data_IF_843439998928
#
_entry.id   IF_843439998928
#
_cell.length_a   1.000
_cell.length_b   1.000
_cell.length_c   1.000
_cell.angle_alpha   90.00
_cell.angle_beta   90.00
_cell.angle_gamma   90.00
#
_symmetry.space_group_name_H-M   'P 1'
#
loop_
_entity.id
_entity.type
_entity.pdbx_description
1 polymer ?
#
# COMPACT_ATOMS: atom_id res chain seq x y z
N UNK A 1 2.27 23.05 4.76
CA UNK A 1 2.79 22.07 5.85
C UNK A 1 3.68 21.06 5.63
N UNK A 2 4.73 21.54 5.84
CA UNK A 2 5.93 20.11 6.24
C UNK A 2 5.56 19.20 7.07
N UNK A 3 5.26 17.56 6.20
CA UNK A 3 5.55 16.54 7.73
C UNK A 3 6.23 16.27 8.53
N UNK A 4 6.24 16.22 9.71
CA UNK A 4 7.55 15.60 10.63
C UNK A 4 8.76 15.04 10.24
N UNK A 5 8.32 14.56 8.76
CA UNK A 5 9.46 13.97 8.22
C UNK A 5 10.32 14.94 7.63
N UNK A 6 9.27 15.49 7.06
CA UNK A 6 10.16 17.00 6.01
C UNK A 6 11.03 17.96 6.83
N UNK A 7 11.09 17.84 8.16
CA UNK A 7 11.69 18.95 9.42
C UNK A 7 12.92 17.74 9.67
N UNK A 8 13.11 16.16 9.42
CA UNK A 8 14.63 15.57 9.75
C UNK A 8 15.67 15.97 8.76
N UNK A 9 15.29 16.50 7.34
CA UNK A 9 15.97 16.60 6.59
C UNK A 9 16.89 17.94 6.27
N UNK A 10 16.22 19.01 6.94
CA UNK A 10 17.31 20.38 7.48
C UNK A 10 18.11 20.44 8.70
N UNK A 11 19.12 19.22 8.38
CA UNK A 11 20.18 19.66 9.26
C UNK A 11 21.55 20.36 8.70
N UNK A 12 22.08 21.38 9.27
CA UNK A 12 23.18 22.09 7.97
C UNK A 12 24.01 21.04 9.26
N UNK A 13 24.88 22.05 8.38
CA UNK A 13 26.61 21.22 8.24
C UNK A 13 26.85 21.27 9.89
N UNK A 14 26.76 22.48 11.01
CA UNK A 14 27.10 22.80 12.60
C UNK A 14 25.96 21.97 13.12
N UNK A 15 24.86 21.68 12.67
CA UNK A 15 24.09 20.94 13.51
C UNK A 15 24.50 19.24 13.77
N UNK A 16 25.04 18.64 12.11
CA UNK A 16 25.98 17.49 12.07
C UNK A 16 27.12 17.35 13.04
N UNK A 17 28.10 18.42 13.20
CA UNK A 17 28.82 18.41 14.05
C UNK A 17 28.42 18.44 15.50
N UNK A 18 27.47 18.81 16.16
CA UNK A 18 26.95 18.65 17.38
C UNK A 18 26.26 17.48 17.83
N UNK A 19 25.40 16.84 16.77
CA UNK A 19 24.52 16.03 16.85
C UNK A 19 25.85 14.92 16.70
N UNK A 20 26.88 15.00 16.22
CA UNK A 20 28.25 13.50 16.21
C UNK A 20 28.60 13.64 17.35
N UNK A 21 29.12 14.54 18.61
CA UNK A 21 29.38 15.31 19.55
C UNK A 21 28.68 14.53 20.74
N UNK A 22 27.15 14.97 20.42
CA UNK A 22 26.28 14.11 21.58
C UNK A 22 26.10 12.32 21.23
N UNK A 23 26.28 12.43 19.88
CA UNK A 23 25.98 10.37 19.61
C UNK A 23 26.78 9.85 20.02
N UNK A 24 28.22 9.71 19.86
CA UNK A 24 29.73 9.71 19.80
C UNK A 24 30.26 9.82 20.96
N UNK A 25 30.15 10.78 21.75
CA UNK A 25 31.20 11.61 22.84
C UNK A 25 29.74 11.59 24.29
N UNK A 26 30.70 11.12 25.41
CA UNK A 26 30.14 11.07 27.09
C UNK A 26 31.53 12.29 27.19
N UNK A 27 30.77 13.50 28.00
CA UNK A 27 31.75 14.15 28.18
C UNK A 27 32.49 15.48 27.40
N UNK A 28 32.07 14.94 26.34
CA UNK A 28 33.18 15.55 25.20
C UNK A 28 34.75 14.52 24.43
N UNK A 29 34.46 13.52 24.83
CA UNK A 29 35.80 12.83 24.83
C UNK A 29 34.44 11.26 23.90
N UNK A 30 35.23 11.36 22.36
CA UNK A 30 34.48 9.88 21.91
C UNK A 30 34.55 8.92 22.83
N UNK A 31 33.54 7.75 22.86
CA UNK A 31 33.25 6.90 23.45
C UNK A 31 34.06 5.80 22.68
N UNK A 32 34.07 5.91 20.71
CA UNK A 32 34.63 4.56 20.45
C UNK A 32 35.90 5.34 19.70
N UNK A 33 36.75 4.67 18.84
CA UNK A 33 37.39 5.44 18.01
C UNK A 33 36.87 4.67 16.35
N UNK A 34 37.73 5.67 15.54
CA UNK A 34 37.21 5.98 14.14
C UNK A 34 37.23 4.36 13.78
N UNK A 35 38.29 3.49 13.96
CA UNK A 35 38.59 2.12 13.29
C UNK A 35 37.94 1.01 14.28
N UNK A 36 37.23 1.45 15.28
CA UNK A 36 36.51 0.63 16.06
C UNK A 36 35.70 -0.86 15.07
N UNK A 37 34.74 0.12 14.12
CA UNK A 37 33.87 -1.06 13.21
C UNK A 37 34.29 -1.19 12.17
N UNK A 38 34.67 -2.49 11.74
CA UNK A 38 35.18 -3.15 10.44
C UNK A 38 34.07 -3.17 9.44
N UNK A 39 32.89 -3.17 9.75
CA UNK A 39 31.67 -3.61 8.66
C UNK A 39 30.58 -2.89 9.77
N UNK A 40 29.72 -2.02 9.30
CA UNK A 40 28.42 -1.39 9.51
C UNK A 40 27.06 -1.60 8.40
N UNK A 41 26.05 -2.44 9.10
CA UNK A 41 25.42 -2.35 8.00
C UNK A 41 24.08 -1.42 8.14
N UNK A 42 23.29 -0.76 7.93
CA UNK A 42 22.39 0.46 7.56
C UNK A 42 21.21 -0.08 7.02
N UNK A 43 19.82 -0.61 8.02
CA UNK A 43 18.51 -0.83 7.38
C UNK A 43 18.09 0.50 7.21
N UNK A 44 16.97 0.84 5.98
CA UNK A 44 16.68 2.20 5.80
C UNK A 44 17.30 3.22 5.17
N UNK A 45 18.58 3.24 4.62
CA UNK A 45 19.95 3.65 3.92
C UNK A 45 19.10 4.94 3.59
N UNK A 46 18.08 4.88 3.08
CA UNK A 46 17.88 6.45 2.65
C UNK A 46 17.90 7.38 3.67
N UNK A 47 17.39 7.01 4.82
CA UNK A 47 17.34 8.03 5.55
C UNK A 47 18.54 8.03 6.51
N UNK A 48 19.41 7.56 6.60
CA UNK A 48 20.96 7.47 7.43
C UNK A 48 21.74 8.40 6.44
N UNK A 49 21.48 8.68 5.39
CA UNK A 49 22.77 9.32 4.65
C UNK A 49 22.56 10.64 4.91
N UNK A 50 21.51 10.95 5.21
CA UNK A 50 21.55 12.60 6.07
C UNK A 50 21.74 12.82 7.57
N UNK A 51 21.87 14.21 7.53
CA UNK A 51 21.55 14.54 9.07
C UNK A 51 22.70 13.89 10.25
N UNK A 52 22.22 13.53 11.21
CA UNK A 52 23.16 13.74 12.75
C UNK A 52 23.92 11.87 12.30
N UNK A 53 23.11 10.68 11.56
CA UNK A 53 23.07 9.55 10.78
C UNK A 53 24.44 9.72 10.02
N UNK A 54 24.71 10.69 8.86
CA UNK A 54 25.65 11.18 8.27
C UNK A 54 26.86 11.81 8.50
N UNK A 55 26.71 12.42 10.08
CA UNK A 55 28.16 12.47 10.63
C UNK A 55 28.79 11.11 11.22
N UNK A 56 27.91 10.35 11.77
CA UNK A 56 28.43 9.35 12.27
C UNK A 56 29.06 8.29 11.16
N UNK A 57 28.11 8.03 10.16
CA UNK A 57 29.20 7.21 8.77
C UNK A 57 30.60 7.75 8.80
N UNK A 58 29.98 9.53 8.33
CA UNK A 58 31.55 9.79 8.23
C UNK A 58 32.76 9.75 9.17
N UNK A 59 32.32 9.59 10.34
CA UNK A 59 33.52 9.93 11.39
C UNK A 59 33.96 7.82 11.70
N UNK A 60 32.83 7.00 11.51
CA UNK A 60 34.02 5.58 11.14
C UNK A 60 33.83 5.07 9.43
N UNK A 61 35.07 5.98 8.85
CA UNK A 61 34.92 6.37 6.80
C UNK A 61 35.42 4.88 6.85
N UNK A 62 36.60 4.24 7.94
CA UNK A 62 37.23 3.01 7.45
C UNK A 62 36.60 1.27 7.26
N UNK A 63 35.42 2.03 8.01
CA UNK A 63 34.51 0.76 8.28
C UNK A 63 33.92 0.62 6.25
N UNK A 64 33.46 -1.04 6.16
CA UNK A 64 32.93 -0.64 4.86
C UNK A 64 31.11 -1.34 5.47
N UNK A 65 30.88 0.14 4.44
CA UNK A 65 29.25 -0.02 4.83
C UNK A 65 28.22 -1.13 3.70
N UNK A 66 27.27 -1.51 4.52
CA UNK A 66 26.03 -2.07 3.62
C UNK A 66 25.01 -1.53 3.72
N UNK A 67 24.47 -0.74 2.67
CA UNK A 67 22.98 -0.14 3.15
C UNK A 67 21.84 -1.19 2.44
N UNK A 68 20.82 -1.19 3.26
CA UNK A 68 19.60 -2.02 3.01
C UNK A 68 18.44 -0.97 2.73
N UNK A 69 17.81 -1.19 2.02
CA UNK A 69 16.62 -0.26 1.52
C UNK A 69 15.59 -1.05 0.62
N UNK A 70 14.51 -1.05 0.82
CA UNK A 70 13.19 -0.98 0.19
C UNK A 70 12.90 -0.09 -0.63
N UNK A 71 12.93 1.56 -0.72
CA UNK A 71 12.82 2.18 -1.20
C UNK A 71 14.09 3.38 -1.60
N UNK A 72 15.17 3.03 -2.38
CA UNK A 72 16.37 3.78 -2.74
C UNK A 72 16.00 4.59 -3.36
N UNK A 73 16.59 6.05 -3.17
CA UNK A 73 16.58 7.56 -3.80
C UNK A 73 17.68 7.51 -4.72
N UNK A 74 17.90 8.49 -5.43
CA UNK A 74 19.17 9.12 -6.07
C UNK A 74 19.88 9.71 -5.30
N UNK A 75 20.16 9.74 -3.98
CA UNK A 75 20.80 10.81 -3.16
C UNK A 75 21.66 8.79 -2.58
N UNK A 76 20.56 7.93 -1.74
CA UNK A 76 21.60 6.89 -1.86
C UNK A 76 22.23 6.46 -3.17
N UNK A 77 21.64 6.44 -3.79
CA UNK A 77 22.59 5.68 -5.14
C UNK A 77 23.71 6.26 -5.19
N UNK A 78 23.65 7.81 -4.96
CA UNK A 78 25.33 8.58 -5.13
C UNK A 78 26.04 8.85 -3.88
N UNK A 79 25.59 8.37 -3.10
CA UNK A 79 26.16 8.22 -1.50
C UNK A 79 26.83 6.63 -1.45
N UNK A 80 26.43 5.79 -2.08
CA UNK A 80 26.98 4.63 -1.81
C UNK A 80 28.22 4.00 -4.03
N UNK A 81 28.21 5.70 -4.05
CA UNK A 81 28.88 5.26 -5.70
C UNK A 81 28.01 4.37 -6.91
N UNK A 82 26.90 4.19 -6.56
CA UNK A 82 25.70 3.48 -7.21
C UNK A 82 26.74 1.78 -7.38
N UNK A 83 27.12 2.00 -6.33
CA UNK A 83 27.97 0.32 -6.30
C UNK A 83 26.59 -0.55 -5.77
N UNK A 84 26.09 -1.19 -6.65
CA UNK A 84 24.54 -2.13 -6.01
C UNK A 84 25.07 -3.28 -6.08
N UNK A 85 24.58 -4.12 -4.57
CA UNK A 85 25.17 -5.76 -4.29
C UNK A 85 24.71 -6.75 -5.01
N UNK A 86 23.03 -6.45 -4.69
CA UNK A 86 22.26 -6.71 -5.19
C UNK A 86 20.88 -6.28 -5.09
N UNK A 87 19.97 -6.21 -6.01
CA UNK A 87 18.41 -5.51 -6.37
C UNK A 87 17.38 -6.74 -6.49
N UNK A 88 16.69 -6.73 -5.32
CA UNK A 88 15.37 -8.09 -5.54
C UNK A 88 13.71 -6.92 -5.39
N UNK A 89 13.72 -7.05 -6.27
CA UNK A 89 12.68 -6.28 -6.72
C UNK A 89 11.11 -6.71 -5.99
N UNK A 90 10.17 -5.83 -6.35
CA UNK A 90 8.90 -6.29 -5.70
C UNK A 90 7.98 -7.33 -6.56
N UNK A 91 8.36 -6.97 -7.84
CA UNK A 91 7.46 -8.16 -8.84
C UNK A 91 8.30 -9.74 -8.82
N UNK A 92 9.77 -9.71 -8.58
CA UNK A 92 11.10 -11.09 -8.13
C UNK A 92 10.06 -11.72 -7.39
N UNK A 93 9.92 -10.70 -5.90
CA UNK A 93 9.06 -11.56 -4.95
C UNK A 93 7.76 -11.94 -4.80
N UNK A 94 6.88 -11.27 -5.76
CA UNK A 94 5.73 -11.89 -6.26
C UNK A 94 5.97 -12.98 -6.89
N UNK A 95 6.78 -13.09 -7.55
CA UNK A 95 6.89 -14.34 -8.80
C UNK A 95 7.44 -15.55 -7.74
N UNK A 96 8.34 -15.11 -6.40
CA UNK A 96 8.66 -16.19 -5.78
C UNK A 96 8.13 -16.46 -4.46
N UNK A 97 6.75 -15.92 -4.42
CA UNK A 97 5.71 -16.22 -3.55
C UNK A 97 6.15 -15.86 -1.61
N UNK A 98 6.81 -15.02 -1.71
CA UNK A 98 7.47 -14.08 -0.62
C UNK A 98 6.62 -13.17 -0.71
N UNK A 99 6.03 -12.52 -1.64
CA UNK A 99 4.97 -11.61 -1.54
C UNK A 99 3.70 -11.77 -2.23
N UNK A 100 2.53 -11.18 -2.35
CA UNK A 100 1.39 -11.25 -2.86
C UNK A 100 1.28 -10.11 -3.63
N UNK A 101 0.43 -10.04 -4.73
CA UNK A 101 0.28 -8.88 -5.87
C UNK A 101 -0.68 -8.14 -5.44
N UNK A 102 -0.11 -6.64 -5.72
CA UNK A 102 -1.77 -5.53 -5.26
C UNK A 102 -2.35 -5.58 -6.50
N UNK A 103 -3.73 -5.32 -5.74
CA UNK A 103 -5.03 -5.36 -6.70
C UNK A 103 -5.47 -3.77 -6.40
N UNK A 104 -5.79 -2.73 -7.19
CA UNK A 104 -5.81 -1.18 -7.23
C UNK A 104 -7.64 -1.40 -7.52
N UNK A 105 -8.42 -0.91 -6.39
CA UNK A 105 -9.85 -0.63 -6.27
C UNK A 105 -9.92 0.86 -6.37
N UNK A 106 -10.77 1.35 -7.24
CA UNK A 106 -10.75 2.90 -6.77
C UNK A 106 -12.20 3.24 -6.60
N UNK A 107 -12.78 3.64 -5.47
CA UNK A 107 -13.64 4.58 -5.29
C UNK A 107 -13.78 6.04 -5.89
N UNK A 108 -14.62 5.88 -7.23
CA UNK A 108 -14.94 7.39 -7.59
C UNK A 108 -16.43 7.85 -7.15
N UNK A 109 -16.17 9.06 -6.18
CA UNK A 109 -17.26 9.95 -6.15
C UNK A 109 -17.87 10.77 -6.92
N UNK A 110 -18.81 10.88 -7.14
CA UNK A 110 -19.19 12.67 -7.73
C UNK A 110 -18.21 13.72 -7.51
N UNK A 111 -17.98 13.42 -6.61
CA UNK A 111 -16.75 14.77 -5.94
C UNK A 111 -15.25 14.67 -6.31
N UNK A 112 -15.27 13.19 -6.42
CA UNK A 112 -13.82 13.38 -6.48
C UNK A 112 -13.30 13.26 -8.34
N UNK A 113 -14.53 12.63 -9.10
CA UNK A 113 -14.60 13.05 -10.46
C UNK A 113 -15.00 14.01 -11.12
N UNK A 114 -16.03 14.85 -10.67
CA UNK A 114 -16.43 16.92 -11.12
C UNK A 114 -15.81 17.48 -10.05
N UNK A 115 -15.05 17.03 -9.13
CA UNK A 115 -15.15 18.44 -8.09
C UNK A 115 -16.61 18.65 -7.66
N UNK A 116 -16.28 19.08 -6.40
CA UNK A 116 -17.67 19.59 -5.33
C UNK A 116 -17.74 20.69 -5.76
N UNK A 117 -20.02 21.62 -5.94
CA UNK A 117 -19.94 22.65 -5.45
C UNK A 117 -20.30 22.88 -4.09
N UNK A 118 -20.34 23.95 -3.75
CA UNK A 118 -20.72 24.30 -2.12
C UNK A 118 -22.07 25.07 -2.83
N UNK A 119 -23.01 25.08 -2.38
CA UNK A 119 -24.14 26.31 -2.80
C UNK A 119 -24.02 26.91 -1.51
N UNK A 120 -24.46 28.10 -2.01
CA UNK A 120 -25.10 28.94 -0.84
C UNK A 120 -26.20 28.84 -0.08
N UNK A 121 -25.98 28.37 1.03
CA UNK A 121 -26.84 28.15 2.71
C UNK A 121 -26.15 27.27 3.18
N UNK A 122 -25.61 26.10 2.23
CA UNK A 122 -24.52 25.22 3.22
C UNK A 122 -23.87 25.38 4.08
N UNK A 123 -23.43 24.96 4.84
CA UNK A 123 -22.98 24.62 6.42
C UNK A 123 -21.72 24.49 6.64
N UNK A 124 -20.27 25.16 6.22
CA UNK A 124 -19.03 24.84 5.88
C UNK A 124 -18.09 25.04 7.53
N UNK A 125 -17.47 23.80 8.01
CA UNK A 125 -16.57 23.83 8.95
C UNK A 125 -15.13 24.22 8.51
N UNK A 126 -14.69 25.81 8.53
CA UNK A 126 -13.32 26.12 8.53
C UNK A 126 -12.65 25.68 9.96
N UNK A 127 -11.30 25.48 9.69
CA UNK A 127 -10.45 25.23 10.77
C UNK A 127 -9.24 26.10 10.53
N UNK A 128 -9.58 26.99 11.25
CA UNK A 128 -7.86 28.20 11.74
C UNK A 128 -6.56 27.31 11.44
N UNK A 129 -5.95 27.58 10.46
CA UNK A 129 -4.50 26.97 10.61
C UNK A 129 -3.72 27.30 11.85
N UNK A 130 -3.79 28.49 12.41
CA UNK A 130 -3.02 29.20 13.28
C UNK A 130 -3.39 28.93 14.94
N UNK A 131 -4.47 28.60 14.83
CA UNK A 131 -5.62 28.60 16.11
C UNK A 131 -6.18 27.12 16.32
N UNK A 132 -5.99 25.93 15.49
CA UNK A 132 -7.14 24.78 15.52
C UNK A 132 -8.57 25.04 15.84
N UNK A 133 -8.74 26.13 16.14
CA UNK A 133 -10.61 26.89 16.47
C UNK A 133 -11.14 26.10 15.11
N UNK A 134 -12.22 25.46 15.42
CA UNK A 134 -13.29 24.89 14.27
C UNK A 134 -14.11 25.93 14.08
N UNK A 135 -14.41 26.89 13.03
CA UNK A 135 -16.06 27.87 12.99
C UNK A 135 -16.57 27.32 12.01
N UNK A 136 -17.75 27.27 12.50
CA UNK A 136 -18.93 26.93 11.58
C UNK A 136 -18.92 28.33 10.62
N UNK A 137 -19.11 28.45 9.27
CA UNK A 137 -20.08 29.20 8.56
C UNK A 137 -20.48 28.81 7.47
N UNK A 138 -21.70 29.44 7.11
CA UNK A 138 -22.78 29.23 6.03
C UNK A 138 -21.72 29.95 4.61
N UNK A 139 -21.75 29.38 3.79
CA UNK A 139 -21.73 29.66 2.50
C UNK A 139 -22.59 30.81 2.08
N UNK A 140 -22.11 32.30 1.72
CA UNK A 140 -22.58 33.08 0.99
C UNK A 140 -22.66 32.70 -0.81
N UNK A 141 -22.42 32.37 -1.21
CA UNK A 141 -21.89 32.36 -2.64
C UNK A 141 -21.30 30.66 -2.93
N UNK A 142 -22.02 30.46 -4.05
CA UNK A 142 -21.75 29.38 -4.65
C UNK A 142 -19.93 29.05 -5.05
N UNK A 143 -19.16 27.79 -4.24
CA UNK A 143 -17.83 27.72 -4.23
C UNK A 143 -18.25 26.62 -5.47
N UNK A 144 -17.39 26.22 -6.57
CA UNK A 144 -17.12 25.39 -7.07
C UNK A 144 -15.36 25.15 -6.97
N UNK A 145 -14.93 23.70 -6.45
CA UNK A 145 -14.03 23.34 -6.27
C UNK A 145 -13.54 22.32 -7.11
N UNK A 146 -12.40 21.99 -7.93
CA UNK A 146 -11.87 21.36 -8.81
C UNK A 146 -11.45 20.25 -7.54
N UNK A 147 -11.28 18.81 -8.84
CA UNK A 147 -10.86 17.37 -7.89
C UNK A 147 -9.63 17.78 -6.87
N UNK A 148 -8.57 18.76 -7.15
CA UNK A 148 -7.43 18.39 -6.66
C UNK A 148 -7.34 19.52 -5.51
N UNK A 149 -8.74 20.28 -5.65
CA UNK A 149 -8.57 21.39 -4.38
C UNK A 149 -9.32 20.93 -3.20
N UNK A 150 -10.45 20.31 -3.77
CA UNK A 150 -11.44 19.58 -3.04
C UNK A 150 -10.44 18.13 -1.73
N UNK A 151 -9.27 17.43 -2.27
CA UNK A 151 -8.54 16.74 -1.44
C UNK A 151 -7.50 17.48 -0.33
N UNK A 152 -7.45 18.47 -0.64
CA UNK A 152 -6.48 19.47 0.54
C UNK A 152 -7.14 20.04 1.47
N UNK A 153 -8.20 19.88 2.02
CA UNK A 153 -9.23 20.87 2.77
C UNK A 153 -10.42 20.46 3.18
N UNK A 154 -11.32 19.51 3.00
CA UNK A 154 -12.22 19.27 3.20
C UNK A 154 -12.60 17.98 3.74
N UNK A 155 -12.45 17.73 5.47
CA UNK A 155 -12.62 16.66 5.98
C UNK A 155 -14.01 16.78 6.30
N UNK A 156 -15.26 16.06 5.30
CA UNK A 156 -16.46 16.47 5.01
C UNK A 156 -17.04 14.85 5.65
N UNK A 157 -17.50 14.38 7.07
CA UNK A 157 -17.93 13.17 7.31
C UNK A 157 -19.11 12.64 6.52
N UNK A 158 -19.49 13.51 6.07
CA UNK A 158 -20.54 13.01 4.52
C UNK A 158 -19.48 12.01 3.31
N UNK A 159 -18.32 12.67 3.10
CA UNK A 159 -17.72 12.31 2.13
C UNK A 159 -16.85 10.62 2.63
N UNK A 160 -16.55 10.72 4.13
CA UNK A 160 -16.11 9.81 4.57
C UNK A 160 -16.92 8.91 4.82
N UNK A 161 -18.28 8.94 5.16
CA UNK A 161 -19.68 7.95 5.17
C UNK A 161 -19.48 7.17 3.91
N UNK A 162 -19.46 8.23 3.01
CA UNK A 162 -20.04 7.70 1.42
C UNK A 162 -18.58 6.84 0.98
N UNK A 163 -17.64 7.03 1.45
CA UNK A 163 -16.35 5.95 0.78
C UNK A 163 -16.37 4.56 1.43
N UNK A 164 -16.53 4.96 2.89
CA UNK A 164 -16.76 3.67 3.59
C UNK A 164 -18.08 2.97 3.45
N UNK A 165 -18.93 3.66 3.03
CA UNK A 165 -19.93 2.72 2.02
C UNK A 165 -19.88 2.07 0.90
N UNK A 166 -19.55 2.73 -0.08
CA UNK A 166 -19.06 2.62 -0.51
C UNK A 166 -17.55 0.71 -0.91
N UNK A 167 -16.88 1.34 -0.03
CA UNK A 167 -15.82 0.17 0.50
C UNK A 167 -16.59 -0.98 0.85
N UNK A 168 -17.30 -0.99 1.75
CA UNK A 168 -18.24 -1.88 2.50
C UNK A 168 -19.05 -3.07 1.38
N UNK A 169 -19.64 -1.81 0.75
CA UNK A 169 -20.72 -2.83 -0.55
C UNK A 169 -19.84 -3.17 -1.31
N UNK A 170 -18.46 -3.25 -1.39
CA UNK A 170 -17.65 -3.66 -2.48
C UNK A 170 -17.17 -4.67 -1.91
N UNK A 171 -17.26 -5.20 -0.78
CA UNK A 171 -16.40 -6.26 -0.19
C UNK A 171 -16.44 -7.34 -0.37
N UNK A 172 -17.56 -7.75 -0.90
CA UNK A 172 -18.61 -8.97 -1.35
C UNK A 172 -18.97 -9.36 -2.69
N UNK A 173 -18.92 -8.20 -3.35
CA UNK A 173 -19.79 -7.98 -4.64
C UNK A 173 -18.58 -7.86 -5.08
N UNK A 174 -16.96 -7.15 -5.55
CA UNK A 174 -16.04 -6.67 -6.32
C UNK A 174 -15.03 -7.26 -5.64
N UNK A 175 -14.48 -7.27 -4.34
CA UNK A 175 -12.87 -7.44 -3.90
C UNK A 175 -12.99 -9.27 -3.24
N UNK A 176 -13.52 -9.73 -2.78
CA UNK A 176 -13.84 -10.71 -2.39
C UNK A 176 -15.43 -11.27 -2.99
N UNK A 177 -15.40 -11.76 -4.07
CA UNK A 177 -17.11 -12.19 -4.47
C UNK A 177 -17.55 -13.68 -4.21
N UNK A 178 -15.81 -14.57 -3.92
CA UNK A 178 -16.00 -16.10 -3.92
C UNK A 178 -16.17 -15.92 -2.08
N UNK A 179 -15.95 -15.31 -1.24
CA UNK A 179 -15.72 -14.86 -0.44
C UNK A 179 -17.84 -15.64 0.60
N UNK A 180 -18.04 -16.19 1.40
CA UNK A 180 -19.05 -16.31 2.20
C UNK A 180 -19.67 -15.06 3.09
N UNK A 181 -20.07 -14.15 3.08
CA UNK A 181 -20.95 -13.10 2.97
C UNK A 181 -20.80 -12.93 4.93
N UNK A 182 -19.71 -12.82 5.68
CA UNK A 182 -19.92 -12.42 7.21
C UNK A 182 -19.12 -11.36 7.50
N UNK A 183 -20.17 -10.42 7.88
CA UNK A 183 -19.60 -8.90 8.30
C UNK A 183 -19.04 -8.83 9.70
N UNK A 184 -18.72 -10.04 10.62
CA UNK A 184 -17.91 -10.25 11.68
C UNK A 184 -16.54 -10.27 11.35
N UNK A 185 -16.63 -11.17 9.90
CA UNK A 185 -14.76 -11.22 9.66
C UNK A 185 -14.96 -10.53 7.92
N UNK A 186 -14.89 -9.43 8.21
CA UNK A 186 -14.70 -8.88 7.14
C UNK A 186 -12.95 -9.01 6.59
N UNK A 187 -12.73 -8.66 5.58
CA UNK A 187 -10.59 -8.48 5.07
C UNK A 187 -10.58 -7.52 6.29
N UNK A 188 -9.23 -7.89 7.09
CA UNK A 188 -8.56 -6.91 7.75
C UNK A 188 -8.35 -6.13 6.89
N UNK A 189 -8.38 -4.69 7.34
CA UNK A 189 -8.38 -2.85 6.72
C UNK A 189 -7.08 -2.23 7.28
N UNK A 190 -6.80 -1.44 7.01
CA UNK A 190 -5.70 -0.57 7.07
C UNK A 190 -5.96 0.51 6.55
N UNK A 191 -6.62 1.96 7.10
CA UNK A 191 -7.15 2.59 6.66
C UNK A 191 -5.98 4.29 7.16
N UNK A 192 -5.29 4.51 5.64
CA UNK A 192 -4.71 5.95 5.82
C UNK A 192 -5.19 7.16 5.50
N UNK A 193 -4.75 7.79 7.00
CA UNK A 193 -5.48 9.02 7.11
C UNK A 193 -4.81 10.80 7.30
N UNK A 194 -5.22 11.83 6.69
CA UNK A 194 -4.63 13.06 7.05
C UNK A 194 -3.44 13.00 8.60
N UNK A 195 -4.76 13.16 9.37
CA UNK A 195 -3.90 13.48 10.67
C UNK A 195 -4.89 12.81 11.81
N UNK A 196 -4.13 12.79 12.98
CA UNK A 196 -4.91 12.17 14.28
C UNK A 196 -6.65 12.25 14.26
N UNK A 197 -7.03 13.71 13.71
CA UNK A 197 -8.60 13.78 14.14
C UNK A 197 -9.46 13.60 12.81
N UNK A 198 -9.06 13.37 11.88
CA UNK A 198 -9.25 12.83 10.85
C UNK A 198 -9.59 11.41 10.47
N UNK A 199 -8.22 10.79 11.59
CA UNK A 199 -8.46 9.33 11.64
C UNK A 199 -9.78 9.03 13.10
N UNK A 200 -10.15 10.03 13.90
CA UNK A 200 -10.97 9.86 14.54
C UNK A 200 -12.20 9.83 14.33
N UNK A 201 -12.47 10.27 12.94
CA UNK A 201 -13.67 10.88 12.09
C UNK A 201 -13.89 9.65 11.66
N UNK A 202 -12.55 9.28 10.54
CA UNK A 202 -13.06 7.98 10.06
C UNK A 202 -13.41 6.54 11.12
N UNK A 203 -12.75 6.48 12.53
CA UNK A 203 -13.35 5.78 13.40
C UNK A 203 -14.70 5.45 13.75
N UNK A 204 -15.41 7.03 13.61
CA UNK A 204 -16.59 7.44 14.48
C UNK A 204 -16.97 6.78 13.01
N UNK A 205 -17.46 7.37 11.45
CA UNK A 205 -18.04 6.55 10.72
C UNK A 205 -17.86 5.46 10.11
N UNK A 206 -16.87 4.70 10.32
CA UNK A 206 -16.83 3.25 9.73
C UNK A 206 -17.66 2.53 11.32
N UNK A 207 -17.66 3.08 12.44
CA UNK A 207 -18.24 2.42 13.56
C UNK A 207 -19.98 2.37 13.23
N UNK A 208 -20.39 3.25 12.52
CA UNK A 208 -21.73 3.72 12.14
C UNK A 208 -21.85 2.83 10.76
N UNK A 209 -21.26 2.93 9.76
CA UNK A 209 -21.35 2.12 8.55
C UNK A 209 -21.50 0.95 8.73
N UNK A 210 -20.47 0.13 9.70
CA UNK A 210 -20.41 -1.31 9.19
C UNK A 210 -21.35 -1.52 10.16
N UNK A 211 -21.71 -0.40 11.80
CA UNK A 211 -22.75 -1.22 12.20
C UNK A 211 -24.13 -1.37 11.43
N UNK A 212 -24.51 -0.89 10.42
CA UNK A 212 -25.82 -0.93 9.80
C UNK A 212 -25.97 -2.82 9.34
N UNK A 213 -24.77 -3.52 8.96
CA UNK A 213 -24.84 -4.76 8.93
C UNK A 213 -24.66 -5.80 10.21
N UNK A 214 -24.84 -5.23 11.45
CA UNK A 214 -25.22 -5.96 12.48
C UNK A 214 -26.60 -5.88 13.03
N UNK A 215 -26.99 -6.96 13.85
CA UNK A 215 -28.98 -6.69 14.18
C UNK A 215 -28.47 -5.90 15.51
N UNK A 216 -27.42 -5.69 16.02
CA UNK A 216 -27.87 -4.55 17.07
C UNK A 216 -27.42 -3.11 16.93
N UNK A 217 -27.36 -2.69 15.05
CA UNK A 217 -27.20 -1.72 14.90
C UNK A 217 -25.69 -1.19 15.44
N UNK A 218 -24.78 -2.05 15.75
CA UNK A 218 -23.39 -1.33 15.97
C UNK A 218 -22.49 -2.91 16.14
N UNK A 219 -21.12 -1.84 15.43
CA UNK A 219 -19.95 -3.08 15.41
C UNK A 219 -19.60 -3.17 17.12
N UNK A 220 -19.15 -4.39 16.93
CA UNK A 220 -17.96 -4.99 18.04
C UNK A 220 -17.05 -3.77 18.66
N UNK A 221 -17.28 -3.51 20.48
CA UNK A 221 -15.92 -2.77 20.72
C UNK A 221 -14.74 -2.38 20.10
N UNK A 222 -13.90 -3.71 19.92
CA UNK A 222 -13.01 -3.94 19.22
C UNK A 222 -12.74 -3.56 17.79
N UNK A 223 -13.82 -3.74 16.98
CA UNK A 223 -13.73 -4.14 15.78
C UNK A 223 -12.88 -2.94 14.50
N UNK A 224 -13.07 -1.75 14.93
CA UNK A 224 -12.50 -0.25 14.24
C UNK A 224 -11.72 0.03 15.34
N UNK A 225 -10.29 0.67 14.91
CA UNK A 225 -9.68 1.07 16.15
C UNK A 225 -8.89 2.27 15.80
N UNK A 226 -8.49 3.09 16.51
CA UNK A 226 -7.25 3.66 15.76
C UNK A 226 -6.10 3.60 16.80
N UNK A 227 -5.03 4.02 15.71
CA UNK A 227 -3.49 3.27 15.72
C UNK A 227 -2.57 4.31 15.37
N UNK A 228 -2.46 5.32 16.68
CA UNK A 228 -1.67 6.68 16.24
C UNK A 228 -0.38 6.78 17.26
N UNK A 229 0.33 7.38 16.90
CA UNK A 229 1.49 8.05 18.22
C UNK A 229 0.70 8.62 20.12
N UNK A 230 -0.34 8.95 19.39
CA UNK A 230 -1.71 9.65 20.67
C UNK A 230 -1.84 8.22 21.38
N UNK A 231 -1.98 7.22 20.85
CA UNK A 231 -2.98 6.01 21.38
C UNK A 231 -2.03 5.79 22.38
N UNK A 232 -2.50 5.28 23.69
CA UNK A 232 -1.88 4.85 24.90
C UNK A 232 -0.71 3.61 24.95
N UNK A 233 -1.26 3.10 23.93
CA UNK A 233 0.05 1.70 23.73
C UNK A 233 0.01 1.16 22.32
N UNK A 234 0.66 2.34 21.54
CA UNK A 234 0.96 1.75 19.65
C UNK A 234 1.13 0.46 19.60
N UNK A 235 1.77 -0.04 20.06
CA UNK A 235 2.40 -1.63 19.81
C UNK A 235 1.68 -3.07 20.13
N UNK A 236 0.66 -2.48 21.38
CA UNK A 236 -0.26 -3.78 21.96
C UNK A 236 -1.26 -3.48 20.37
N UNK A 237 -1.61 -2.73 20.24
CA UNK A 237 -3.03 -2.40 18.83
C UNK A 237 -2.29 -3.01 18.23
N UNK A 238 -0.68 -2.86 17.05
CA UNK A 238 -0.43 -3.65 16.14
C UNK A 238 -0.37 -4.70 16.34
N UNK A 239 -0.17 -5.32 17.28
CA UNK A 239 -0.02 -6.90 17.91
C UNK A 239 -1.44 -7.11 17.66
N UNK A 240 -2.54 -6.74 18.42
CA UNK A 240 -4.11 -6.92 18.31
C UNK A 240 -4.54 -7.03 17.15
N UNK A 241 -4.55 -6.14 16.47
CA UNK A 241 -4.26 -6.42 14.90
C UNK A 241 -3.98 -7.57 13.96
N UNK A 242 -2.49 -8.29 14.47
CA UNK A 242 -2.29 -9.43 14.21
C UNK A 242 -3.14 -10.18 14.38
N UNK A 243 -3.63 -10.46 15.44
CA UNK A 243 -4.11 -11.84 15.87
C UNK A 243 -5.52 -11.96 16.56
N UNK A 244 -5.98 -10.76 16.73
CA UNK A 244 -7.65 -10.62 17.28
C UNK A 244 -8.50 -11.01 15.89
N UNK A 245 -9.18 -11.79 16.09
CA UNK A 245 -10.52 -11.88 14.88
C UNK A 245 -11.66 -10.42 14.89
N UNK A 246 -11.45 -9.96 16.22
CA UNK A 246 -12.79 -8.56 16.30
C UNK A 246 -12.09 -7.75 16.26
N UNK A 247 -10.48 -7.38 16.05
CA UNK A 247 -10.15 -6.43 15.20
C UNK A 247 -10.05 -6.52 13.98
N UNK A 248 -11.16 -5.57 13.49
CA UNK A 248 -11.19 -5.88 11.62
C UNK A 248 -10.70 -4.34 10.71
N UNK A 249 -10.66 -3.61 11.12
CA UNK A 249 -10.37 -1.78 10.80
C UNK A 249 -9.63 -1.33 11.77
N UNK A 250 -8.29 -0.86 11.11
CA UNK A 250 -7.21 -0.04 11.88
C UNK A 250 -7.31 1.15 10.90
N UNK A 251 -6.97 2.27 11.39
CA UNK A 251 -7.09 3.41 11.20
C UNK A 251 -5.88 4.42 12.07
N UNK A 252 -4.75 4.44 10.80
CA UNK A 252 -3.86 4.83 11.32
C UNK A 252 -3.06 6.54 10.37
N UNK A 253 -2.33 7.00 10.85
CA UNK A 253 -1.85 8.01 9.91
C UNK A 253 -0.54 7.84 9.57
N UNK A 254 0.66 7.29 9.93
CA UNK A 254 1.89 6.83 9.51
C UNK A 254 2.16 6.02 10.20
N UNK A 255 1.63 5.92 11.96
CA UNK A 255 2.78 4.35 12.72
C UNK A 255 3.17 3.62 12.06
N UNK A 256 1.36 2.88 11.26
CA UNK A 256 1.97 1.78 10.69
C UNK A 256 2.71 1.11 9.50
N UNK A 257 3.16 2.57 8.74
CA UNK A 257 3.86 2.58 7.44
C UNK A 257 5.27 2.23 7.84
N UNK A 258 6.47 2.03 9.08
CA UNK A 258 7.32 1.85 8.63
C UNK A 258 7.36 0.52 10.22
N UNK A 259 7.85 -0.60 9.90
CA UNK A 259 8.27 -1.62 10.79
C UNK A 259 7.49 -2.57 11.23
N UNK A 260 6.69 -2.45 10.87
CA UNK A 260 4.86 -3.39 11.29
C UNK A 260 5.14 -4.66 10.37
N UNK A 261 4.92 -5.59 10.81
CA UNK A 261 4.73 -7.32 10.31
C UNK A 261 3.23 -7.56 10.32
N UNK A 262 1.97 -7.20 9.20
CA UNK A 262 0.63 -7.12 9.59
C UNK A 262 0.23 -8.52 8.87
N UNK A 263 0.77 -9.51 8.39
CA UNK A 263 0.33 -11.00 7.52
C UNK A 263 -1.16 -10.99 7.16
N UNK A 264 -1.74 -10.76 7.80
CA UNK A 264 -3.53 -10.96 7.95
C UNK A 264 -3.80 -9.68 7.36
N UNK A 265 -3.49 -8.68 7.07
CA UNK A 265 -4.09 -7.32 6.43
C UNK A 265 -3.71 -7.72 4.97
N UNK A 266 -5.25 -7.18 4.40
CA UNK A 266 -5.60 -7.76 3.07
C UNK A 266 -6.20 -6.56 2.57
N UNK A 267 -6.75 -5.67 3.11
CA UNK A 267 -7.07 -4.05 2.12
C UNK A 267 -6.63 -3.09 3.01
N UNK A 268 -6.05 -2.06 1.78
CA UNK A 268 -4.93 -1.09 2.44
C UNK A 268 -5.67 0.23 1.68
N UNK A 269 -6.34 1.00 2.41
CA UNK A 269 -7.40 2.00 2.26
C UNK A 269 -6.60 3.27 2.48
N UNK A 270 -6.54 4.40 1.24
CA UNK A 270 -6.41 5.61 1.10
C UNK A 270 -7.67 6.61 1.07
N UNK A 271 -7.74 7.27 2.07
CA UNK A 271 -8.13 8.79 2.33
C UNK A 271 -7.66 10.01 2.81
N UNK A 272 -6.33 9.69 2.25
CA UNK A 272 -5.32 10.96 2.24
C UNK A 272 -4.08 10.68 0.81
N UNK A 273 -4.42 11.75 0.39
CA UNK A 273 -3.05 11.95 -0.77
C UNK A 273 -1.87 11.90 0.10
N UNK A 274 -1.11 10.82 -0.78
CA UNK A 274 0.11 10.74 0.12
C UNK A 274 1.23 11.35 -1.13
N UNK A 275 1.76 12.45 -1.08
CA UNK A 275 2.94 13.23 -1.62
C UNK A 275 4.04 12.53 -2.03
N UNK A 276 4.64 12.11 -1.22
CA UNK A 276 5.94 11.52 -1.01
C UNK A 276 5.73 9.49 -1.46
N UNK A 277 6.46 9.30 -3.02
CA UNK A 277 6.26 8.09 -3.52
C UNK A 277 7.33 7.15 -2.61
N UNK A 278 7.82 7.37 -1.82
CA UNK A 278 8.70 6.71 -0.90
C UNK A 278 7.49 6.03 0.48
N UNK A 279 6.85 7.28 1.51
CA UNK A 279 5.72 6.67 1.89
C UNK A 279 4.62 5.70 1.41
N UNK A 280 4.20 6.54 0.25
CA UNK A 280 3.60 5.79 -0.45
C UNK A 280 3.71 4.14 -0.72
N UNK A 281 4.88 3.83 -1.50
CA UNK A 281 5.30 2.61 -1.05
C UNK A 281 5.43 1.75 -0.50
N UNK A 282 6.04 2.59 0.76
CA UNK A 282 5.99 1.92 2.76
C UNK A 282 4.48 1.29 2.98
N UNK A 283 3.48 2.29 3.01
CA UNK A 283 1.95 2.12 2.41
C UNK A 283 1.58 1.37 2.20
N UNK A 284 1.76 1.43 0.82
CA UNK A 284 0.96 0.11 -0.29
C UNK A 284 2.12 -1.22 0.45
N UNK A 285 2.95 -1.59 0.94
CA UNK A 285 3.77 -2.59 1.27
C UNK A 285 3.09 -3.24 2.67
N UNK A 286 2.27 -2.74 3.27
CA UNK A 286 1.67 -3.20 4.43
C UNK A 286 1.05 -4.53 3.81
N UNK A 287 0.36 -4.30 2.87
CA UNK A 287 -0.57 -5.72 2.92
C UNK A 287 0.34 -6.67 1.89
N UNK A 288 1.33 -6.86 1.66
CA UNK A 288 1.77 -7.55 0.29
C UNK A 288 2.13 -8.87 1.14
N UNK A 289 2.38 -8.97 2.15
CA UNK A 289 2.86 -10.15 2.96
C UNK A 289 2.38 -11.29 2.94
N UNK A 290 2.85 -12.51 2.30
CA UNK A 290 2.59 -13.70 2.63
C UNK A 290 1.43 -14.00 3.45
N UNK A 291 0.93 -15.05 3.91
CA UNK A 291 0.54 -15.61 5.24
C UNK A 291 -0.01 -17.24 5.15
N UNK A 292 0.19 -18.24 5.92
CA UNK A 292 -0.04 -19.40 5.66
C UNK A 292 -1.98 -19.31 6.05
N UNK A 293 -2.13 -20.46 4.49
CA UNK A 293 -3.98 -20.79 4.79
C UNK A 293 -4.36 -21.01 6.04
N UNK A 294 -4.03 -21.64 6.96
CA UNK A 294 -4.28 -22.46 8.41
C UNK A 294 -4.62 -21.00 9.12
N UNK A 295 -3.15 -20.15 9.21
CA UNK A 295 -3.34 -18.92 10.25
C UNK A 295 -4.19 -17.70 9.27
N UNK A 296 -4.27 -17.82 8.30
CA UNK A 296 -5.76 -16.87 7.25
C UNK A 296 -7.01 -17.13 8.36
N UNK A 297 -7.39 -18.63 7.96
CA UNK A 297 -8.32 -19.05 8.72
C UNK A 297 -9.09 -19.12 9.91
N UNK A 298 -8.23 -19.07 10.65
CA UNK A 298 -8.05 -18.98 12.06
C UNK A 298 -8.32 -17.17 12.65
N UNK A 299 -7.97 -16.42 11.81
CA UNK A 299 -8.46 -15.10 11.96
C UNK A 299 -9.31 -14.70 11.25
N UNK A 300 -9.29 -14.84 9.75
CA UNK A 300 -10.71 -14.68 8.80
C UNK A 300 -11.38 -15.98 8.29
N UNK A 301 -12.04 -16.65 9.21
CA UNK A 301 -12.52 -18.11 8.90
C UNK A 301 -13.89 -17.58 7.66
N UNK A 302 -13.77 -16.99 6.61
CA UNK A 302 -14.42 -17.13 5.56
C UNK A 302 -13.47 -16.73 4.74
N UNK A 303 -12.42 -16.54 4.68
CA UNK A 303 -10.67 -16.71 3.92
C UNK A 303 -10.42 -18.28 3.54
N UNK A 304 -10.17 -18.35 2.24
CA UNK A 304 -9.67 -19.83 2.23
C UNK A 304 -7.70 -19.64 2.31
N UNK A 305 -7.26 -18.53 1.24
CA UNK A 305 -5.90 -18.04 1.20
C UNK A 305 -6.34 -16.98 0.88
N UNK A 306 -4.64 -16.25 0.66
CA UNK A 306 -4.62 -14.42 0.87
C UNK A 306 -3.62 -15.00 -1.00
N UNK A 307 -4.14 -15.02 -2.20
CA UNK A 307 -3.90 -14.80 -3.39
C UNK A 307 -3.32 -13.07 -3.75
N UNK A 308 -4.15 -11.96 -3.03
CA UNK A 308 -3.39 -10.98 -2.98
C UNK A 308 -4.08 -10.15 -2.29
N UNK A 309 -3.87 -8.40 -2.35
CA UNK A 309 -4.41 -7.51 -1.61
C UNK A 309 -4.92 -6.46 -2.49
N UNK A 310 -6.14 -5.66 -1.74
CA UNK A 310 -6.06 -4.80 -2.25
C UNK A 310 -6.15 -3.15 -1.81
N UNK A 311 -5.68 -2.69 -2.89
CA UNK A 311 -5.02 -1.23 -2.43
C UNK A 311 -6.83 -0.51 -3.04
N UNK A 312 -7.29 0.21 -1.93
CA UNK A 312 -8.61 0.62 -2.29
C UNK A 312 -8.29 2.44 -2.26
N UNK A 313 -8.17 3.32 -3.18
CA UNK A 313 -7.83 4.48 -3.42
C UNK A 313 -9.13 5.26 -3.67
N UNK A 314 -9.70 6.33 -2.48
CA UNK A 314 -10.10 6.92 -2.39
C UNK A 314 -10.09 8.67 -2.94
N UNK A 315 -8.82 8.91 -3.40
CA UNK A 315 -8.57 10.26 -3.17
C UNK A 315 -7.46 10.23 -4.58
N UNK A 316 -7.58 9.02 -5.43
CA UNK A 316 -6.35 9.20 -6.62
C UNK A 316 -4.98 9.38 -6.56
N UNK A 317 -4.61 8.28 -5.22
CA UNK A 317 -3.27 8.25 -5.09
C UNK A 317 -2.66 7.67 -5.83
N UNK A 318 -3.55 6.06 -6.50
CA UNK A 318 -2.48 5.42 -7.46
C UNK A 318 -2.72 5.68 -8.53
N UNK A 319 -2.82 7.17 -9.07
CA UNK A 319 -3.07 7.79 -10.78
C UNK A 319 -1.61 8.32 -11.31
N UNK A 320 -0.42 8.18 -9.92
CA UNK A 320 0.45 8.21 -10.71
C UNK A 320 1.37 6.42 -11.15
N UNK A 321 1.30 5.81 -10.40
CA UNK A 321 1.69 4.15 -10.17
C UNK A 321 0.95 3.99 -11.84
N UNK A 322 1.64 3.45 -12.54
CA UNK A 322 1.11 3.22 -13.83
C UNK A 322 1.28 1.62 -13.84
N UNK A 323 -0.27 1.74 -13.51
CA UNK A 323 -1.31 0.82 -12.84
C UNK A 323 -2.47 1.00 -14.30
N UNK A 324 -3.13 -0.45 -14.94
CA UNK A 324 -3.72 -0.79 -15.79
C UNK A 324 -4.73 0.57 -16.12
N UNK A 325 -4.49 0.74 -17.54
CA UNK A 325 -5.23 1.75 -17.82
C UNK A 325 -6.91 1.24 -17.80
N UNK A 326 -7.43 1.60 -17.64
CA UNK A 326 -9.18 1.85 -17.69
C UNK A 326 -9.18 1.48 -19.11
N UNK A 327 -9.61 0.39 -19.95
CA UNK A 327 -9.97 0.60 -20.76
C UNK A 327 -11.89 1.26 -21.30
N UNK A 328 -12.27 2.30 -21.32
CA UNK A 328 -12.98 2.50 -21.75
C UNK A 328 -14.17 3.55 -20.57
N UNK A 329 -14.31 4.81 -20.79
CA UNK A 329 -14.93 5.76 -19.90
C UNK A 329 -16.16 5.36 -20.11
N UNK A 330 -16.69 6.34 -18.82
CA UNK A 330 -18.10 6.07 -18.19
C UNK A 330 -18.40 4.94 -17.15
N UNK A 331 -17.96 5.19 -16.04
CA UNK A 331 -18.40 4.20 -14.92
C UNK A 331 -17.49 3.90 -13.83
N UNK A 332 -18.02 3.83 -12.06
CA UNK A 332 -17.07 3.58 -11.06
C UNK A 332 -16.97 2.44 -10.66
N UNK A 333 -16.57 1.47 -11.82
CA UNK A 333 -16.12 0.05 -11.22
C UNK A 333 -15.46 -0.25 -12.00
N UNK A 334 -14.21 -0.65 -11.66
CA UNK A 334 -12.96 -1.41 -12.41
C UNK A 334 -13.00 -2.70 -11.83
N UNK A 335 -14.18 -3.69 -12.07
CA UNK A 335 -13.71 -5.24 -12.14
C UNK A 335 -12.70 -5.38 -12.19
N UNK A 336 -12.08 -6.04 -10.93
CA UNK A 336 -10.55 -6.71 -11.66
C UNK A 336 -10.82 -8.11 -12.51
N UNK A 337 -10.32 -8.15 -13.67
CA UNK A 337 -10.36 -8.71 -14.68
C UNK A 337 -10.22 -10.57 -14.30
N UNK A 338 -10.98 -11.65 -14.26
CA UNK A 338 -10.73 -12.66 -14.44
C UNK A 338 -9.79 -12.81 -15.20
N UNK A 339 -9.19 -13.91 -14.27
CA UNK A 339 -8.16 -15.10 -15.73
C UNK A 339 -8.56 -15.04 -17.29
N UNK A 340 -10.20 -15.40 -17.35
CA UNK A 340 -10.91 -15.49 -18.75
C UNK A 340 -10.66 -14.64 -19.18
N UNK A 341 -11.21 -13.18 -18.62
CA UNK A 341 -11.62 -12.12 -19.79
C UNK A 341 -10.25 -11.77 -19.94
N UNK A 342 -9.15 -11.33 -19.03
CA UNK A 342 -7.77 -10.66 -19.42
C UNK A 342 -7.43 -12.01 -20.48
N UNK A 343 -7.26 -13.14 -20.41
CA UNK A 343 -7.23 -13.98 -21.94
C UNK A 343 -7.69 -13.60 -22.95
N UNK A 344 -9.19 -12.99 -23.01
CA UNK A 344 -10.36 -12.97 -23.79
C UNK A 344 -9.51 -11.81 -24.43
N UNK A 345 -8.88 -10.38 -23.26
CA UNK A 345 -8.38 -9.26 -23.81
C UNK A 345 -7.27 -9.69 -24.66
N UNK A 346 -6.39 -9.91 -24.45
CA UNK A 346 -4.43 -11.04 -24.77
C UNK A 346 -5.15 -11.37 -26.37
N UNK A 347 -5.81 -12.29 -26.27
CA UNK A 347 -6.36 -12.84 -27.46
C UNK A 347 -7.27 -11.70 -28.52
N UNK A 348 -7.76 -10.59 -28.52
CA UNK A 348 -8.47 -9.45 -29.17
C UNK A 348 -6.95 -8.48 -29.27
N UNK A 349 -5.98 -9.22 -29.07
CA UNK A 349 -4.72 -7.63 -29.09
C UNK A 349 -4.35 -6.61 -28.28
N UNK A 350 -5.13 -6.61 -27.02
CA UNK A 350 -5.03 -5.74 -25.70
C UNK A 350 -3.96 -6.03 -25.10
N UNK A 351 -2.48 -5.50 -25.35
CA UNK A 351 -1.29 -6.48 -25.17
C UNK A 351 -0.62 -4.64 -24.45
N UNK A 352 -1.07 -4.62 -23.07
CA UNK A 352 -0.67 -3.53 -22.32
C UNK A 352 0.31 -4.26 -21.31
N UNK A 353 0.63 -3.15 -20.94
CA UNK A 353 1.72 -3.73 -19.67
C UNK A 353 1.38 -4.15 -18.61
N UNK A 354 -0.02 -3.42 -18.47
CA UNK A 354 -0.99 -3.61 -16.95
C UNK A 354 -1.69 -5.33 -17.36
N UNK A 355 -1.73 -5.22 -18.83
CA UNK A 355 -2.61 -6.39 -18.56
C UNK A 355 -1.28 -7.78 -18.39
N UNK A 356 -0.13 -7.28 -18.82
CA UNK A 356 0.83 -8.13 -19.12
C UNK A 356 1.35 -8.80 -17.21
N UNK A 357 1.37 -7.37 -16.67
CA UNK A 357 1.24 -7.36 -15.22
C UNK A 357 0.27 -8.08 -14.14
N UNK A 358 -0.60 -7.87 -14.95
CA UNK A 358 -1.89 -9.09 -14.05
C UNK A 358 -1.77 -10.13 -14.67
N UNK A 359 -1.18 -10.83 -15.80
CA UNK A 359 -1.36 -12.51 -16.63
C UNK A 359 0.19 -12.82 -15.51
N UNK A 360 1.15 -12.25 -15.38
CA UNK A 360 2.63 -12.29 -14.36
C UNK A 360 1.63 -13.46 -13.11
N UNK A 361 1.05 -12.09 -12.67
CA UNK A 361 0.55 -11.93 -11.83
C UNK A 361 -0.04 -13.28 -11.26
N UNK A 362 -1.26 -13.63 -12.43
CA UNK A 362 -2.28 -14.87 -11.95
C UNK A 362 -0.89 -15.96 -12.49
N UNK A 363 -0.30 -16.08 -13.06
CA UNK A 363 0.62 -17.43 -13.87
C UNK A 363 1.85 -17.27 -11.72
N UNK A 364 1.84 -16.53 -11.53
CA UNK A 364 2.77 -16.06 -10.04
C UNK A 364 1.88 -16.99 -9.01
N UNK A 365 0.67 -16.39 -9.21
CA UNK A 365 -0.89 -17.36 -8.02
C UNK A 365 -0.76 -18.18 -8.32
N UNK A 366 -1.05 -19.42 -9.45
CA UNK A 366 -1.11 -20.73 -10.21
C UNK A 366 0.12 -21.42 -9.68
N UNK A 367 1.27 -20.52 -10.03
CA UNK A 367 2.39 -21.61 -9.74
C UNK A 367 2.44 -21.84 -7.76
N UNK A 368 2.91 -20.88 -6.99
CA UNK A 368 2.71 -21.03 -5.75
C UNK A 368 1.48 -22.07 -5.22
N UNK A 369 -0.02 -22.08 -5.91
CA UNK A 369 -1.08 -22.65 -5.03
C UNK A 369 -0.62 -24.33 -5.59
N UNK A 370 -0.23 -24.59 -6.80
CA UNK A 370 -0.24 -25.79 -7.01
C UNK A 370 1.31 -26.75 -6.83
N UNK A 371 2.54 -25.98 -6.81
CA UNK A 371 4.17 -26.42 -6.76
C UNK A 371 4.17 -27.12 -5.78
N UNK A 372 3.83 -26.99 -4.26
CA UNK A 372 4.07 -27.26 -3.17
C UNK A 372 2.52 -28.28 -2.99
N UNK A 373 1.71 -28.60 -3.53
CA UNK A 373 0.32 -28.95 -3.47
C UNK A 373 0.18 -30.83 -3.90
N UNK A 374 0.32 -31.37 -3.39
CA UNK A 374 0.93 -33.03 -3.15
C UNK A 374 -0.44 -33.49 -4.59
N UNK A 375 -2.12 -32.56 -4.37
CA UNK A 375 -3.33 -33.20 -5.23
C UNK A 375 -3.18 -32.68 -6.40
N UNK A 376 -2.27 -31.36 -6.29
CA UNK A 376 -2.23 -30.66 -7.61
C UNK A 376 -1.75 -30.21 -8.38
N UNK A 377 -0.15 -30.87 -7.95
CA UNK A 377 1.04 -30.89 -9.10
C UNK A 377 1.08 -31.27 -9.82
N UNK A 378 0.19 -32.36 -10.22
CA UNK A 378 -0.42 -32.97 -11.72
C UNK A 378 -1.27 -32.28 -12.48
N UNK A 379 -1.79 -30.87 -12.02
CA UNK A 379 -2.21 -30.07 -12.78
C UNK A 379 -0.54 -28.86 -13.30
N UNK A 380 0.23 -28.53 -12.63
CA UNK A 380 1.10 -28.28 -13.34
C UNK A 380 1.81 -28.62 -13.95
N UNK A 381 2.28 -30.19 -13.72
CA UNK A 381 2.52 -31.29 -15.20
C UNK A 381 2.04 -31.23 -16.25
N UNK A 382 0.73 -31.14 -16.42
CA UNK A 382 -0.27 -31.38 -17.54
C UNK A 382 -0.03 -30.02 -18.23
N UNK A 383 0.14 -28.67 -17.35
CA UNK A 383 0.17 -27.14 -18.09
C UNK A 383 1.46 -27.40 -18.67
N UNK A 384 2.42 -27.89 -18.23
CA UNK A 384 3.99 -27.81 -18.96
C UNK A 384 3.80 -28.70 -19.96
N UNK A 385 3.45 -30.06 -20.10
CA UNK A 385 3.10 -30.42 -21.06
C UNK A 385 2.02 -30.07 -22.29
N UNK A 386 1.58 -29.34 -21.81
CA UNK A 386 0.33 -28.73 -23.26
C UNK A 386 0.77 -28.03 -23.88
N UNK A 387 1.36 -26.95 -23.06
CA UNK A 387 2.16 -24.99 -23.16
C UNK A 387 3.80 -25.19 -23.56
N UNK A 388 4.25 -25.97 -22.81
CA UNK A 388 5.55 -26.49 -23.32
C UNK A 388 6.30 -25.16 -22.63
N UNK A 389 6.31 -24.84 -21.37
CA UNK A 389 6.51 -23.72 -20.23
C UNK A 389 5.83 -24.06 -18.75
N UNK A 390 6.35 -23.71 -18.08
CA UNK A 390 5.82 -23.78 -16.87
C UNK A 390 5.24 -21.91 -16.02
N UNK A 391 4.16 -21.91 -15.64
CA UNK A 391 3.72 -20.68 -15.50
C UNK A 391 4.74 -19.73 -14.66
N UNK A 392 5.72 -20.22 -14.16
CA UNK A 392 6.63 -19.21 -13.18
C UNK A 392 7.81 -19.04 -14.65
N UNK A 393 7.80 -19.71 -15.55
CA UNK A 393 8.76 -19.32 -16.31
C UNK A 393 7.67 -18.02 -17.28
N UNK A 394 6.95 -18.30 -17.52
CA UNK A 394 6.01 -17.19 -18.00
C UNK A 394 6.06 -16.03 -17.46
N UNK A 395 6.01 -16.09 -16.46
CA UNK A 395 6.11 -14.59 -15.23
C UNK A 395 7.31 -14.16 -15.21
N UNK A 396 8.40 -14.98 -15.36
CA UNK A 396 9.50 -14.33 -15.62
C UNK A 396 9.92 -13.23 -16.45
N UNK A 397 9.47 -14.34 -17.92
CA UNK A 397 9.67 -14.11 -19.15
C UNK A 397 8.29 -12.77 -19.29
N UNK A 398 7.75 -12.25 -18.55
CA UNK A 398 6.87 -11.04 -18.75
C UNK A 398 7.46 -10.10 -18.00
N UNK A 399 7.85 -10.37 -16.79
CA UNK A 399 8.99 -9.20 -16.07
C UNK A 399 9.85 -8.82 -16.91
N UNK A 400 11.04 -9.85 -17.10
CA UNK A 400 11.65 -9.32 -18.17
C UNK A 400 11.46 -8.29 -19.11
N UNK A 401 11.08 -8.58 -19.82
CA UNK A 401 9.85 -8.04 -21.05
C UNK A 401 9.38 -6.56 -20.61
N UNK A 402 8.29 -6.69 -19.43
CA UNK A 402 8.37 -5.48 -18.97
C UNK A 402 9.76 -4.61 -18.47
N UNK A 403 10.45 -4.95 -17.76
CA UNK A 403 11.82 -3.92 -17.26
C UNK A 403 12.49 -3.55 -18.41
N UNK A 404 12.58 -4.60 -19.27
CA UNK A 404 13.35 -4.26 -20.73
C UNK A 404 12.63 -3.32 -21.60
N UNK A 405 11.62 -2.89 -21.34
CA UNK A 405 10.57 -2.14 -22.68
C UNK A 405 10.53 -3.08 -23.76
N UNK A 406 10.89 -4.28 -24.03
CA UNK A 406 10.69 -5.27 -25.31
C UNK A 406 9.35 -5.80 -25.17
N UNK A 407 8.13 -5.49 -25.47
CA UNK A 407 7.10 -5.96 -25.74
C UNK A 407 7.29 -7.41 -26.78
N UNK A 408 7.14 -8.62 -26.78
CA UNK A 408 7.10 -9.54 -27.53
C UNK A 408 6.55 -9.34 -28.65
N UNK A 409 7.27 -9.11 -30.26
CA UNK A 409 7.13 -8.84 -31.75
C UNK A 409 5.27 -9.86 -31.84
N UNK A 410 4.65 -8.35 -32.06
CA UNK A 410 3.35 -8.66 -32.40
C UNK A 410 2.65 -10.02 -32.91
N UNK A 411 3.74 -10.44 -34.15
CA UNK A 411 4.05 -11.41 -34.88
C UNK A 411 3.83 -12.60 -34.01
N UNK A 412 4.26 -13.22 -33.49
CA UNK A 412 4.45 -13.85 -32.03
C UNK A 412 3.08 -14.83 -31.74
N UNK A 413 1.94 -13.86 -31.54
CA UNK A 413 0.80 -13.87 -31.03
C UNK A 413 -0.55 -13.79 -32.26
N UNK A 414 -0.02 -13.45 -33.48
CA UNK A 414 -1.14 -13.77 -34.37
C UNK A 414 -0.95 -14.37 -35.00
N UNK A 415 -0.35 -15.56 -34.76
CA UNK A 415 -0.93 -17.42 -35.45
C UNK A 415 -1.17 -17.81 -34.59
N UNK A 416 -2.06 -18.30 -34.27
CA UNK A 416 -2.49 -19.31 -33.61
C UNK A 416 -2.02 -20.51 -34.37
N UNK A 417 -0.97 -21.37 -33.62
CA UNK A 417 -0.65 -22.76 -33.96
C UNK A 417 -1.80 -23.58 -34.07
N UNK A 418 -2.21 -24.05 -35.19
CA UNK A 418 -3.61 -25.06 -35.23
C UNK A 418 -3.25 -26.23 -35.08
N UNK A 419 -1.92 -26.45 -33.63
CA UNK A 419 -1.63 -27.71 -33.91
C UNK A 419 -0.76 -27.85 -32.44
N UNK A 420 -1.05 -27.06 -31.57
CA UNK A 420 -0.68 -26.95 -30.08
C UNK A 420 -1.79 -26.52 -28.99
#
# INVERSE_FOLDING_TARGET
>A
DETDEDREDEFSQRDNEKALKETVSLDGKLLLPPDYFQFIVIDECHRSIYGKWRAVLDYFKDAKILGLTATPTPEAYAFFDNNIVEKYTYNESVIDGVNVPARVYRISTNVTVHGGTINAGDTITEKSKKTGVKVERTATERLDFSPTQLDRSITNPKQIETVLAAYRDAIYTDLYPDRAEKWEYIPKTLIFAKDDNHATEIVNEAKKVFGEKFPSGKVPERFVQKITYSADNPNDLIRNLRIEKDFRIAVTVTLVATGTDVRPLEVVLFMNDVKSDILYTQMKGRGCRTINDDKLKEITPNAETKECYYIVDAVGVTESDKTIPNPGGDGPKIKVLTLEHLLEHLAHGEVTDGNLELLRDYCSTINHRYEDNPLFGKHLDYFVVTFGFAPRTLANSINEAIENSVLPPYTSISEPNSER
#
